data_IF_324266681502
#
_entry.id   IF_324266681502
#
_cell.length_a   1.000
_cell.length_b   1.000
_cell.length_c   1.000
_cell.angle_alpha   90.00
_cell.angle_beta   90.00
_cell.angle_gamma   90.00
#
_symmetry.space_group_name_H-M   'P 1'
#
loop_
_entity.id
_entity.type
_entity.pdbx_description
1 polymer ?
#
# COMPACT_ATOMS: atom_id res chain seq x y z
N UNK A 1 -15.08 24.62 -32.01
CA UNK A 1 -15.29 24.34 -31.00
C UNK A 1 -14.24 24.86 -30.11
N UNK A 2 -14.52 25.80 -29.32
CA UNK A 2 -13.84 26.15 -28.12
C UNK A 2 -13.32 25.13 -27.27
N UNK A 3 -11.76 24.79 -27.06
CA UNK A 3 -11.42 23.46 -25.83
C UNK A 3 -11.77 24.35 -23.90
N UNK A 4 -12.41 23.25 -23.68
CA UNK A 4 -13.05 23.82 -22.50
C UNK A 4 -12.04 24.22 -21.90
N UNK A 5 -12.08 25.42 -21.03
CA UNK A 5 -10.93 26.23 -20.42
C UNK A 5 -11.42 25.20 -19.23
N UNK A 6 -9.84 24.32 -18.96
CA UNK A 6 -9.96 23.85 -17.70
C UNK A 6 -9.99 24.09 -16.71
N UNK A 7 -10.85 23.51 -15.57
CA UNK A 7 -11.11 24.02 -14.20
C UNK A 7 -9.43 24.56 -13.93
N UNK A 8 -9.38 25.74 -13.05
CA UNK A 8 -8.03 25.56 -12.29
C UNK A 8 -7.73 24.73 -11.54
N UNK A 9 -6.44 24.35 -11.75
CA UNK A 9 -5.80 23.02 -10.90
C UNK A 9 -5.77 23.48 -9.49
N UNK A 10 -6.40 22.58 -8.47
CA UNK A 10 -5.91 23.35 -6.85
C UNK A 10 -4.54 23.43 -6.96
N UNK A 11 -4.19 24.44 -5.96
CA UNK A 11 -2.06 24.78 -6.06
C UNK A 11 -2.09 23.88 -5.07
N UNK A 12 -2.41 23.23 -4.25
CA UNK A 12 -1.90 21.88 -3.85
C UNK A 12 -1.48 21.20 -4.41
N UNK A 13 -2.79 20.57 -5.36
CA UNK A 13 -2.54 19.51 -6.56
C UNK A 13 -1.28 19.54 -7.10
N UNK A 14 -1.20 21.19 -7.74
CA UNK A 14 -0.55 21.47 -8.55
C UNK A 14 1.15 21.27 -8.16
N UNK A 15 1.45 21.77 -7.09
CA UNK A 15 2.36 22.00 -5.74
C UNK A 15 2.55 20.02 -5.83
N UNK A 16 2.28 19.43 -5.53
CA UNK A 16 2.27 17.67 -5.07
C UNK A 16 2.61 17.24 -6.80
N UNK A 17 1.84 17.13 -7.82
CA UNK A 17 2.27 17.43 -8.99
C UNK A 17 3.72 17.32 -9.42
N UNK A 18 3.98 18.78 -8.97
CA UNK A 18 5.53 19.40 -9.35
C UNK A 18 6.72 18.23 -8.50
N UNK A 19 6.38 18.32 -7.29
CA UNK A 19 7.07 17.60 -6.24
C UNK A 19 7.24 15.74 -7.22
N UNK A 20 6.08 15.21 -7.29
CA UNK A 20 6.17 14.13 -8.07
C UNK A 20 7.31 14.08 -9.40
N UNK A 21 7.38 15.14 -10.25
CA UNK A 21 7.75 14.91 -11.41
C UNK A 21 9.54 15.60 -10.80
N UNK A 22 10.12 16.51 -10.41
CA UNK A 22 11.12 17.22 -9.61
C UNK A 22 11.47 15.96 -9.01
N UNK A 23 10.82 15.19 -8.37
CA UNK A 23 11.63 14.46 -7.26
C UNK A 23 10.72 12.92 -6.97
N UNK A 24 10.62 12.42 -7.73
CA UNK A 24 9.63 11.20 -8.31
C UNK A 24 9.99 10.22 -6.76
N UNK A 25 10.83 9.88 -6.86
CA UNK A 25 11.09 8.64 -5.57
C UNK A 25 10.77 9.10 -4.26
N UNK A 26 11.43 10.43 -3.67
CA UNK A 26 11.21 11.09 -2.39
C UNK A 26 9.44 11.46 -1.85
N UNK A 27 8.76 11.90 -3.00
CA UNK A 27 7.38 12.42 -3.17
C UNK A 27 6.69 10.74 -2.98
N UNK A 28 6.89 10.07 -4.05
CA UNK A 28 6.18 8.55 -3.50
C UNK A 28 6.56 8.06 -2.40
N UNK A 29 7.62 8.23 -2.03
CA UNK A 29 7.98 7.30 -0.38
C UNK A 29 7.33 8.33 1.13
N UNK A 30 7.04 9.70 0.55
CA UNK A 30 6.61 10.29 1.41
C UNK A 30 4.80 10.33 1.35
N UNK A 31 4.49 9.76 0.32
CA UNK A 31 2.84 9.59 0.29
C UNK A 31 2.87 8.20 0.71
N UNK A 32 3.45 7.08 0.48
CA UNK A 32 3.10 6.27 0.55
C UNK A 32 3.24 5.47 1.91
N UNK A 33 4.24 6.22 2.80
CA UNK A 33 4.73 5.84 4.32
C UNK A 33 3.55 6.76 4.89
N UNK A 34 2.84 7.98 4.58
CA UNK A 34 1.83 8.37 5.30
C UNK A 34 0.06 7.53 5.00
N UNK A 35 0.13 6.93 3.98
CA UNK A 35 -0.72 5.98 3.40
C UNK A 35 -0.83 4.70 4.28
N UNK A 36 0.46 4.14 4.07
CA UNK A 36 0.45 3.08 5.11
C UNK A 36 0.19 3.39 6.40
N UNK A 37 0.90 3.89 7.10
CA UNK A 37 0.85 4.98 8.53
C UNK A 37 -0.65 4.77 8.86
N UNK A 38 -2.08 5.42 7.95
CA UNK A 38 -3.20 5.34 8.17
C UNK A 38 -3.70 4.64 8.03
N UNK A 39 -3.24 3.66 6.98
CA UNK A 39 -4.28 2.33 6.73
C UNK A 39 -4.02 1.60 8.37
N UNK A 40 -2.97 1.74 8.99
CA UNK A 40 -2.81 0.83 10.26
C UNK A 40 -3.79 1.29 11.10
N UNK A 41 -3.95 2.50 11.33
CA UNK A 41 -4.68 3.26 12.23
C UNK A 41 -6.22 2.78 11.91
N UNK A 42 -6.58 3.27 10.64
CA UNK A 42 -7.99 3.12 10.19
C UNK A 42 -8.04 1.86 10.29
N UNK A 43 -7.60 0.89 10.20
CA UNK A 43 -7.51 -0.68 9.48
C UNK A 43 -7.98 -1.09 11.61
N UNK A 44 -7.01 -0.66 12.21
CA UNK A 44 -7.36 -0.63 14.22
C UNK A 44 -8.49 -0.28 14.41
N UNK A 45 -8.96 0.78 13.76
CA UNK A 45 -10.63 1.85 14.52
C UNK A 45 -11.24 0.88 13.76
N UNK A 46 -11.44 0.45 12.59
CA UNK A 46 -12.25 0.00 11.84
C UNK A 46 -12.59 -1.46 12.28
N UNK A 47 -11.02 -2.17 12.69
CA UNK A 47 -11.44 -3.15 13.11
C UNK A 47 -12.02 -3.52 14.50
N UNK A 48 -12.53 -2.59 15.22
CA UNK A 48 -12.77 -2.48 16.58
C UNK A 48 -11.73 -3.04 17.62
N UNK A 49 -10.51 -2.66 17.45
CA UNK A 49 -9.54 -3.27 18.44
C UNK A 49 -9.39 -2.34 19.46
N UNK A 50 -9.24 -2.79 21.01
CA UNK A 50 -9.29 -2.14 21.61
C UNK A 50 -7.83 -1.23 22.13
N UNK A 51 -7.59 -0.29 22.07
CA UNK A 51 -6.55 0.83 22.25
C UNK A 51 -5.52 -0.45 23.45
N UNK A 52 -4.07 -0.01 22.68
CA UNK A 52 -3.12 -1.17 23.81
C UNK A 52 -2.99 -0.15 25.02
N UNK A 53 -3.11 -1.13 26.17
CA UNK A 53 -3.03 -0.49 27.65
C UNK A 53 -1.93 -0.10 28.14
N UNK A 54 -1.20 1.06 27.94
CA UNK A 54 -0.05 1.72 28.50
C UNK A 54 0.28 1.40 29.99
N UNK A 55 1.47 1.31 29.92
CA UNK A 55 2.47 1.38 31.54
C UNK A 55 1.80 2.69 32.17
N UNK A 56 1.87 2.45 33.17
CA UNK A 56 0.97 3.55 34.43
C UNK A 56 2.33 4.84 34.13
N UNK A 57 3.56 4.65 33.74
CA UNK A 57 4.45 5.42 33.65
C UNK A 57 4.97 6.11 32.37
N UNK A 58 3.82 6.30 31.56
CA UNK A 58 4.35 6.32 30.22
C UNK A 58 3.30 7.89 30.20
N UNK A 59 3.77 8.79 29.38
CA UNK A 59 3.75 9.91 29.00
C UNK A 59 2.19 10.22 28.67
N UNK A 60 1.50 11.69 29.19
CA UNK A 60 0.05 11.66 28.97
C UNK A 60 -0.05 11.51 27.34
N UNK A 61 0.86 12.13 26.63
CA UNK A 61 0.93 12.04 25.01
C UNK A 61 0.67 10.62 24.73
N UNK A 62 1.60 9.84 24.47
CA UNK A 62 1.56 8.75 24.70
C UNK A 62 0.49 7.90 24.62
N UNK A 63 0.09 8.13 25.58
CA UNK A 63 -1.63 7.52 26.14
C UNK A 63 -2.45 7.64 25.35
N UNK A 64 -2.77 9.09 24.79
CA UNK A 64 -3.92 9.95 23.80
C UNK A 64 -3.72 9.22 23.01
N UNK A 65 -2.35 9.06 21.79
CA UNK A 65 -1.64 9.04 20.71
C UNK A 65 -2.22 7.06 20.95
N UNK A 66 -1.96 6.66 21.51
CA UNK A 66 -2.07 5.02 21.56
C UNK A 66 -3.73 4.69 21.49
N UNK A 67 -4.38 5.66 22.52
CA UNK A 67 -6.21 5.58 22.09
C UNK A 67 -6.45 5.63 20.21
N UNK A 68 -5.80 6.46 19.96
CA UNK A 68 -6.24 7.24 18.27
C UNK A 68 -5.44 5.82 17.64
N UNK A 69 -4.75 4.48 17.98
CA UNK A 69 -4.01 3.75 17.62
C UNK A 69 -2.94 4.17 16.80
N UNK A 70 -2.10 5.21 16.95
CA UNK A 70 -1.17 6.06 16.66
C UNK A 70 -0.27 4.87 17.58
N UNK A 71 0.71 3.72 17.59
CA UNK A 71 1.28 3.26 17.77
C UNK A 71 2.81 2.57 17.44
N UNK A 72 3.38 1.92 18.02
CA UNK A 72 5.36 1.62 17.09
C UNK A 72 4.36 0.50 16.05
N UNK A 73 3.64 -0.31 16.01
CA UNK A 73 3.07 -0.95 14.41
C UNK A 73 2.94 0.22 13.74
N UNK A 74 1.99 1.44 13.90
CA UNK A 74 1.40 2.35 12.67
C UNK A 74 2.75 3.09 11.98
N UNK A 75 3.78 3.29 13.50
CA UNK A 75 4.77 3.97 12.66
C UNK A 75 5.70 3.22 12.00
N UNK A 76 5.63 1.60 12.31
CA UNK A 76 6.67 0.53 11.47
C UNK A 76 6.07 0.70 10.04
N UNK A 77 4.37 0.38 10.34
CA UNK A 77 3.78 0.52 8.40
C UNK A 77 4.48 1.90 7.78
N UNK A 78 4.57 2.94 8.32
CA UNK A 78 5.14 4.34 7.49
C UNK A 78 6.51 4.11 6.87
N UNK A 79 7.20 3.98 8.15
CA UNK A 79 8.88 2.47 7.60
C UNK A 79 8.86 1.82 6.83
N UNK A 80 7.51 1.38 6.74
CA UNK A 80 7.70 -0.17 5.60
C UNK A 80 7.53 1.34 4.40
N UNK A 81 5.86 1.81 3.71
CA UNK A 81 5.97 1.98 2.92
C UNK A 81 6.87 3.39 2.58
N UNK A 82 8.00 3.93 3.55
CA UNK A 82 8.77 5.23 3.49
C UNK A 82 10.19 3.74 2.14
N UNK A 83 11.01 2.28 3.39
CA UNK A 83 12.05 2.47 2.82
C UNK A 83 11.84 1.76 1.95
N UNK A 84 10.52 0.23 1.74
CA UNK A 84 10.64 -0.55 1.37
C UNK A 84 9.60 -0.47 0.34
N UNK A 85 8.39 -0.39 0.58
CA UNK A 85 7.48 -0.52 -0.62
C UNK A 85 7.51 0.80 -1.81
N UNK A 86 7.79 2.19 -1.55
CA UNK A 86 7.75 3.14 -2.41
C UNK A 86 8.94 2.62 -3.61
N UNK A 87 10.82 2.80 -2.63
CA UNK A 87 11.42 2.10 -3.85
C UNK A 87 11.80 1.00 -4.67
N UNK A 88 10.98 0.11 -3.89
CA UNK A 88 10.73 -1.47 -4.54
C UNK A 88 10.10 -1.14 -5.95
N UNK A 89 8.66 -0.65 -5.75
CA UNK A 89 7.71 -0.03 -6.57
C UNK A 89 8.60 0.90 -7.45
N UNK A 90 8.75 1.86 -7.36
CA UNK A 90 9.68 2.83 -8.04
C UNK A 90 10.64 2.39 -8.83
N UNK A 91 11.24 1.35 -7.95
CA UNK A 91 12.72 0.41 -9.66
C UNK A 91 12.11 0.04 -10.25
N UNK A 92 11.37 -0.88 -9.71
CA UNK A 92 10.40 -2.42 -10.66
C UNK A 92 10.10 -2.11 -11.17
N UNK A 93 8.80 -0.77 -11.46
CA UNK A 93 8.18 -0.14 -12.42
C UNK A 93 8.73 0.49 -13.69
N UNK A 94 9.92 1.27 -12.89
CA UNK A 94 11.23 2.10 -13.79
C UNK A 94 11.85 1.23 -14.52
N UNK A 95 12.02 0.07 -14.71
CA UNK A 95 12.87 -1.15 -14.78
C UNK A 95 12.03 -1.44 -16.36
N UNK A 96 10.47 -2.09 -15.62
CA UNK A 96 9.49 -2.19 -16.66
C UNK A 96 9.17 -1.19 -17.58
N UNK A 97 9.14 -0.23 -17.63
CA UNK A 97 8.81 1.24 -18.26
C UNK A 97 10.23 1.20 -19.13
N UNK A 98 11.56 1.12 -19.13
CA UNK A 98 12.97 1.15 -19.44
C UNK A 98 12.94 -0.13 -20.27
N UNK A 99 12.05 -1.18 -19.93
CA UNK A 99 12.13 -2.28 -20.96
C UNK A 99 10.93 -2.60 -22.16
N UNK A 100 10.14 -1.32 -21.82
CA UNK A 100 9.03 -1.21 -23.11
C UNK A 100 8.95 0.06 -23.62
N UNK A 101 10.08 0.33 -23.75
CA UNK A 101 10.51 2.07 -24.07
C UNK A 101 10.55 1.94 -25.52
N UNK A 102 9.63 3.09 -25.98
CA UNK A 102 9.56 2.83 -27.95
C UNK A 102 8.48 1.93 -28.22
N UNK A 103 8.13 1.14 -27.81
CA UNK A 103 6.93 -0.05 -27.79
C UNK A 103 6.21 0.03 -28.17
N UNK A 104 4.90 0.57 -29.04
CA UNK A 104 3.58 1.18 -28.81
C UNK A 104 2.77 0.27 -29.41
N UNK A 105 2.84 -0.93 -30.12
CA UNK A 105 1.77 -2.27 -30.69
C UNK A 105 1.07 -2.91 -29.52
N UNK A 106 -0.10 -2.85 -29.54
CA UNK A 106 -1.06 -3.86 -28.95
C UNK A 106 -0.25 -5.13 -27.86
N UNK A 107 0.51 -5.71 -29.03
CA UNK A 107 1.54 -6.98 -28.49
C UNK A 107 2.45 -6.28 -26.79
N UNK A 108 2.63 -5.05 -27.26
CA UNK A 108 3.93 -4.63 -26.03
C UNK A 108 2.68 -4.48 -25.24
N UNK A 109 1.69 -2.90 -25.73
CA UNK A 109 0.96 -2.76 -23.89
C UNK A 109 0.28 -4.43 -23.49
N UNK A 110 0.21 -5.40 -24.06
CA UNK A 110 -0.27 -6.60 -23.43
C UNK A 110 1.24 -7.35 -22.96
N UNK A 111 1.96 -7.44 -23.55
CA UNK A 111 3.02 -7.67 -22.65
C UNK A 111 3.65 -6.81 -21.89
N UNK A 112 3.64 -5.73 -21.52
CA UNK A 112 4.14 -5.08 -20.57
C UNK A 112 3.01 -5.35 -19.02
N UNK A 113 1.64 -5.34 -19.57
CA UNK A 113 0.93 -5.82 -18.67
C UNK A 113 1.12 -7.00 -17.66
N UNK A 114 1.25 -8.27 -19.04
CA UNK A 114 1.47 -9.53 -18.15
C UNK A 114 3.03 -9.52 -17.62
N UNK A 115 3.75 -8.63 -17.96
CA UNK A 115 5.28 -8.49 -17.17
C UNK A 115 5.26 -7.77 -15.90
N UNK A 116 4.16 -7.07 -15.85
CA UNK A 116 3.86 -6.44 -14.63
C UNK A 116 3.33 -7.03 -13.57
N UNK A 117 2.23 -8.10 -13.91
CA UNK A 117 1.54 -9.02 -13.38
C UNK A 117 2.30 -10.39 -13.14
N UNK A 118 3.28 -10.54 -13.80
CA UNK A 118 3.66 -11.62 -13.48
C UNK A 118 5.36 -11.64 -12.86
N UNK A 119 5.95 -10.46 -12.70
CA UNK A 119 7.23 -10.54 -12.31
C UNK A 119 6.92 -9.44 -11.25
N UNK A 120 6.39 -8.20 -11.64
CA UNK A 120 7.11 -6.84 -10.65
C UNK A 120 5.81 -7.13 -9.36
N UNK A 121 4.26 -7.41 -9.89
CA UNK A 121 3.48 -7.78 -8.38
C UNK A 121 3.89 -8.99 -7.67
N UNK A 122 4.37 -10.32 -8.21
CA UNK A 122 4.65 -11.26 -7.36
C UNK A 122 5.80 -11.20 -6.26
N UNK A 123 6.97 -9.92 -6.97
CA UNK A 123 7.93 -9.46 -5.71
C UNK A 123 7.67 -8.46 -5.09
N UNK A 124 6.46 -7.59 -5.35
CA UNK A 124 6.04 -6.81 -4.47
C UNK A 124 5.65 -7.35 -3.18
N UNK A 125 4.12 -8.44 -3.63
CA UNK A 125 3.51 -9.34 -3.14
C UNK A 125 4.58 -9.95 -1.78
N UNK A 126 5.32 -10.54 -1.89
CA UNK A 126 6.60 -11.57 -1.49
C UNK A 126 7.25 -10.49 -0.16
N UNK A 127 7.43 -9.17 -0.82
CA UNK A 127 8.02 -7.69 0.38
C UNK A 127 7.00 -7.47 1.13
N UNK A 128 6.35 -7.76 0.55
CA UNK A 128 4.83 -7.09 2.11
C UNK A 128 5.14 -7.75 2.48
N UNK A 129 4.60 -8.90 2.43
CA UNK A 129 4.53 -10.27 3.29
C UNK A 129 5.26 -10.73 4.28
N UNK A 130 7.00 -10.41 3.65
CA UNK A 130 8.23 -10.53 4.34
C UNK A 130 7.84 -9.91 5.10
N UNK A 131 7.89 -7.95 5.14
CA UNK A 131 7.98 -6.51 5.96
C UNK A 131 6.31 -6.99 6.90
N UNK A 132 5.43 -7.65 6.27
CA UNK A 132 4.57 -7.95 7.67
C UNK A 132 4.85 -8.67 8.80
N UNK A 133 5.31 -10.19 8.22
CA UNK A 133 5.82 -11.23 9.27
C UNK A 133 7.00 -10.59 10.43
N UNK A 134 7.55 -9.81 9.76
CA UNK A 134 8.62 -8.87 10.59
C UNK A 134 8.11 -7.67 11.38
N UNK A 135 6.91 -6.83 10.85
CA UNK A 135 6.18 -5.96 12.04
C UNK A 135 5.77 -6.67 12.84
N UNK A 136 5.05 -7.79 12.47
CA UNK A 136 4.37 -8.51 13.50
C UNK A 136 4.99 -9.43 14.72
N UNK A 137 6.43 -9.57 14.02
CA UNK A 137 7.10 -9.70 15.40
C UNK A 137 7.95 -11.46 15.45
N UNK A 138 7.92 -11.83 13.57
CA UNK A 138 8.52 -12.82 13.56
C UNK A 138 10.09 -12.69 13.61
N UNK A 139 10.57 -13.99 14.37
CA UNK A 139 12.16 -13.87 14.90
C UNK A 139 12.98 -14.22 14.31
N UNK A 140 12.32 -15.48 13.14
CA UNK A 140 13.23 -16.02 12.43
C UNK A 140 12.95 -15.91 10.62
N UNK A 141 14.31 -16.31 9.74
CA UNK A 141 13.75 -16.49 8.63
C UNK A 141 12.14 -17.64 7.78
N UNK A 142 12.47 -18.33 8.86
CA UNK A 142 11.20 -19.64 8.81
C UNK A 142 10.04 -19.48 8.70
N UNK A 143 9.90 -18.11 10.06
CA UNK A 143 8.69 -17.57 10.27
C UNK A 143 8.24 -16.42 9.21
N UNK A 144 8.88 -15.75 9.12
CA UNK A 144 9.10 -14.85 7.18
C UNK A 144 8.55 -16.08 5.83
N UNK A 145 9.30 -16.79 6.02
CA UNK A 145 8.91 -17.93 4.35
C UNK A 145 7.59 -18.48 4.55
N UNK A 146 7.61 -19.08 6.21
CA UNK A 146 6.16 -19.54 6.42
C UNK A 146 5.31 -18.51 6.09
N UNK A 147 5.10 -17.04 6.70
CA UNK A 147 4.07 -16.00 6.47
C UNK A 147 3.73 -15.74 5.00
N UNK A 148 5.16 -15.41 4.08
CA UNK A 148 5.02 -15.61 2.46
C UNK A 148 4.35 -16.49 1.96
N UNK A 149 4.77 -17.84 2.16
CA UNK A 149 4.35 -18.84 1.19
C UNK A 149 2.62 -19.23 1.74
N UNK A 150 2.15 -19.23 2.96
CA UNK A 150 0.71 -19.36 3.47
C UNK A 150 -0.14 -17.79 3.03
N UNK A 151 0.51 -16.68 3.02
CA UNK A 151 -0.37 -15.39 2.19
C UNK A 151 -0.27 -15.21 1.15
N UNK A 152 0.62 -15.65 0.77
CA UNK A 152 1.04 -15.47 -1.18
C UNK A 152 -0.22 -15.13 -1.99
N UNK A 153 -0.40 -16.74 -2.28
CA UNK A 153 -1.77 -16.88 -3.22
C UNK A 153 -3.19 -15.71 -2.54
N UNK A 154 -3.06 -15.74 -1.96
CA UNK A 154 -4.27 -14.92 -0.80
C UNK A 154 -3.99 -13.08 -1.07
N UNK A 155 -3.28 -13.10 -1.25
CA UNK A 155 -2.62 -11.20 -1.83
C UNK A 155 -2.76 -11.40 -3.30
N UNK A 156 -1.84 -12.00 -3.92
CA UNK A 156 -1.57 -12.12 -5.97
C UNK A 156 -2.76 -12.24 -6.47
N UNK A 157 -3.86 -13.03 -5.84
CA UNK A 157 -4.89 -13.34 -6.46
C UNK A 157 -6.06 -11.98 -6.41
N UNK A 158 -5.78 -11.46 -5.56
CA UNK A 158 -6.46 -9.84 -5.68
C UNK A 158 -6.08 -8.88 -6.24
N UNK A 159 -4.27 -8.82 -6.25
CA UNK A 159 -4.05 -8.22 -7.18
C UNK A 159 -3.86 -7.93 -8.40
N UNK A 160 -4.46 -9.24 -8.76
CA UNK A 160 -4.41 -9.68 -10.77
C UNK A 160 -5.36 -9.26 -10.93
N UNK A 161 -7.08 -9.54 -9.91
CA UNK A 161 -8.33 -8.75 -10.25
C UNK A 161 -8.56 -7.11 -10.36
N UNK A 162 -7.83 -6.68 -8.88
CA UNK A 162 -8.17 -5.01 -8.98
C UNK A 162 -6.89 -4.26 -9.56
N UNK A 163 -5.62 -4.98 -10.33
CA UNK A 163 -4.85 -4.57 -11.33
C UNK A 163 -5.55 -4.15 -12.26
N UNK A 164 -5.83 -4.77 -13.37
CA UNK A 164 -6.29 -4.80 -14.21
C UNK A 164 -7.61 -3.77 -13.53
N UNK A 165 -9.17 -4.00 -13.25
CA UNK A 165 -9.58 -3.40 -12.93
C UNK A 165 -9.42 -1.72 -13.50
N UNK A 166 -8.97 -1.34 -12.05
CA UNK A 166 -8.18 0.02 -11.52
C UNK A 166 -7.59 0.35 -13.10
N UNK A 167 -6.70 -0.29 -13.65
CA UNK A 167 -5.94 0.12 -15.03
C UNK A 167 -7.61 0.45 -16.19
N UNK A 168 -8.17 0.00 -15.96
CA UNK A 168 -9.55 0.23 -17.28
C UNK A 168 -10.10 1.46 -16.58
N UNK A 169 -10.38 1.56 -15.64
CA UNK A 169 -11.19 2.47 -14.98
C UNK A 169 -10.09 3.80 -14.91
N UNK A 170 -8.84 3.43 -14.55
CA UNK A 170 -7.97 4.90 -14.86
C UNK A 170 -7.90 5.21 -16.78
N UNK A 171 -7.62 4.59 -17.37
CA UNK A 171 -7.38 4.46 -18.93
C UNK A 171 -9.33 5.07 -19.41
N UNK A 172 -9.87 5.09 -19.03
CA UNK A 172 -11.62 5.47 -19.28
C UNK A 172 -11.84 6.61 -18.70
N UNK A 173 -11.19 7.08 -17.32
CA UNK A 173 -12.35 8.10 -17.15
C UNK A 173 -10.80 9.39 -16.35
N UNK A 174 -9.85 8.88 -15.78
CA UNK A 174 -8.78 9.28 -14.82
C UNK A 174 -7.63 10.11 -15.94
N UNK A 175 -7.46 11.23 -16.13
CA UNK A 175 -6.20 12.40 -16.72
C UNK A 175 -4.58 11.24 -16.56
N UNK A 176 -3.88 10.95 -17.09
CA UNK A 176 -2.54 10.41 -17.12
C UNK A 176 -1.54 10.84 -16.05
N UNK A 177 -1.81 12.25 -15.91
CA UNK A 177 -0.87 13.21 -14.80
C UNK A 177 -1.83 12.70 -13.39
N UNK A 178 -2.81 12.15 -13.10
CA UNK A 178 -3.16 12.06 -12.09
C UNK A 178 -3.37 10.46 -11.95
N UNK A 179 -2.64 9.71 -12.43
CA UNK A 179 -2.82 8.07 -12.70
C UNK A 179 -2.18 7.60 -10.98
N UNK A 180 -1.17 8.35 -10.87
CA UNK A 180 -0.40 8.06 -9.88
C UNK A 180 -0.92 8.16 -8.38
N UNK A 181 -2.11 9.63 -8.41
CA UNK A 181 -2.72 9.73 -7.06
C UNK A 181 -3.89 8.64 -6.58
N UNK A 182 -4.45 8.57 -8.38
CA UNK A 182 -5.63 7.13 -8.34
C UNK A 182 -5.39 6.06 -7.95
N UNK A 183 -4.16 5.50 -8.46
CA UNK A 183 -3.79 3.98 -8.07
C UNK A 183 -3.32 4.10 -6.13
N UNK A 184 -3.02 5.30 -6.01
CA UNK A 184 -2.49 5.48 -4.47
C UNK A 184 -3.66 5.24 -3.33
N UNK A 185 -4.68 5.69 -3.93
CA UNK A 185 -6.23 6.01 -3.46
C UNK A 185 -6.39 4.64 -3.07
N UNK A 186 -6.43 3.61 -4.54
CA UNK A 186 -6.77 1.95 -4.85
C UNK A 186 -6.02 1.41 -3.73
N UNK A 187 -4.66 1.32 -3.58
CA UNK A 187 -4.17 0.85 -2.81
C UNK A 187 -4.20 1.27 -1.47
N UNK A 188 -4.58 2.77 -1.16
CA UNK A 188 -4.60 2.88 0.33
C UNK A 188 -5.94 2.13 0.64
N UNK A 189 -7.60 2.09 0.05
CA UNK A 189 -8.71 1.18 0.11
C UNK A 189 -8.61 0.21 0.57
N UNK A 190 -7.58 -0.91 -0.54
CA UNK A 190 -7.14 -1.99 0.00
C UNK A 190 -6.27 -2.34 0.94
N UNK A 191 -5.14 -1.80 1.50
CA UNK A 191 -4.57 -2.39 1.94
C UNK A 191 -5.50 -1.72 3.69
N UNK A 192 -6.36 -0.77 4.03
CA UNK A 192 -7.14 -0.32 4.71
C UNK A 192 -8.26 -1.64 5.34
N UNK A 193 -8.50 -2.10 4.01
CA UNK A 193 -9.94 -3.06 3.82
C UNK A 193 -8.96 -4.49 4.77
N UNK A 194 -7.33 -4.84 3.70
CA UNK A 194 -6.57 -5.95 4.58
C UNK A 194 -6.38 -5.77 5.71
N UNK A 195 -5.80 -4.76 6.29
CA UNK A 195 -5.62 -4.37 8.05
C UNK A 195 -6.91 -4.67 9.07
N UNK A 196 -7.88 -4.38 8.26
CA UNK A 196 -9.08 -4.28 8.99
C UNK A 196 -9.55 -5.98 9.54
N UNK A 197 -9.40 -6.79 7.90
CA UNK A 197 -9.93 -8.11 7.88
C UNK A 197 -9.04 -9.03 8.65
N UNK A 198 -7.89 -9.03 8.14
CA UNK A 198 -7.20 -9.54 9.08
C UNK A 198 -7.01 -9.56 10.57
N UNK A 199 -7.47 -8.48 11.22
CA UNK A 199 -7.08 -7.92 12.25
C UNK A 199 -8.44 -8.64 13.43
N UNK A 200 -9.78 -8.61 12.57
CA UNK A 200 -10.87 -8.93 12.87
C UNK A 200 -10.81 -10.97 12.84
N UNK A 201 -10.69 -11.21 12.08
CA UNK A 201 -10.28 -12.62 11.98
C UNK A 201 -9.21 -13.34 13.16
N UNK A 202 -8.25 -12.71 13.36
CA UNK A 202 -7.33 -12.66 14.21
C UNK A 202 -8.23 -12.59 15.46
N UNK A 203 -8.66 -11.72 15.68
CA UNK A 203 -9.84 -11.09 16.95
C UNK A 203 -10.57 -12.31 17.30
N UNK A 204 -11.31 -13.04 16.41
CA UNK A 204 -12.52 -14.19 15.88
C UNK A 204 -11.30 -15.76 16.58
N UNK A 205 -10.53 -15.77 15.98
CA UNK A 205 -9.49 -16.69 16.15
C UNK A 205 -9.01 -17.06 17.61
N UNK A 206 -8.49 -15.57 18.34
CA UNK A 206 -8.30 -15.76 19.71
C UNK A 206 -9.71 -16.01 20.31
N UNK A 207 -11.15 -15.44 20.42
CA UNK A 207 -12.08 -16.00 20.69
C UNK A 207 -12.67 -17.12 20.49
N UNK A 208 -12.62 -17.85 19.71
CA UNK A 208 -12.83 -19.32 19.60
C UNK A 208 -11.85 -20.03 20.28
N UNK A 209 -10.64 -20.06 20.84
CA UNK A 209 -9.60 -20.62 21.40
C UNK A 209 -9.90 -20.82 22.78
N UNK A 210 -10.68 -19.32 23.43
CA UNK A 210 -10.74 -18.79 24.82
C UNK A 210 -12.42 -19.62 25.17
N UNK A 211 -13.05 -20.42 24.04
CA UNK A 211 -14.68 -20.75 24.41
C UNK A 211 -13.96 -22.58 24.33
N UNK A 212 -12.68 -22.97 23.71
CA UNK A 212 -12.39 -24.12 24.04
C UNK A 212 -11.81 -24.52 25.58
#
# INVERSE_FOLDING_TARGET
>A
TAAPVGKPINPLLARYLTALTKNPLRTKALTTATLCFLQEVLGSVLAGVPPKKQSPDTSPLVKTLAQAHVDAKAVKMALYGFLVSAPLGHFLVGLLQRAFRGRTGLGARVGQILASNLLVAPIQTAAFLASMAVINGAKTVDDVLKTVKTGFFSVIRITWVVSPLSLSIAQGFIPVELWVLFFNAVQFVLGTFFNMHMKKLRAAAIAKEKER
#
